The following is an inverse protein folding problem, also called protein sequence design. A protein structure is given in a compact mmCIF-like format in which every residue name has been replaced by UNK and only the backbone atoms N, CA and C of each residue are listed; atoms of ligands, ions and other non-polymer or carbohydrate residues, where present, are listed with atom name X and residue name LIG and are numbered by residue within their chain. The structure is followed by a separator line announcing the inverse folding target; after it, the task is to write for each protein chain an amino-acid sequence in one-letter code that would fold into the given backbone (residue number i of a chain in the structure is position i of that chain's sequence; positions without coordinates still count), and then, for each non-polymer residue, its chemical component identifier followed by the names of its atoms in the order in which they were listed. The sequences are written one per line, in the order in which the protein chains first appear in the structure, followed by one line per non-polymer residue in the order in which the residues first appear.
data_IF_505464977142
#
_entry.id   IF_505464977142
#
_cell.length_a   1.000
_cell.length_b   1.000
_cell.length_c   1.000
_cell.angle_alpha   90.00
_cell.angle_beta   90.00
_cell.angle_gamma   90.00
#
_symmetry.space_group_name_H-M   'P 1'
#
loop_
_entity.id
_entity.type
_entity.pdbx_description
1 polymer ?
#
# COMPACT_ATOMS: atom_id res chain seq x y z
N UNK A 1 8.41 17.15 -20.16
CA UNK A 1 7.96 17.37 -18.21
C UNK A 1 8.73 16.73 -17.35
N UNK A 2 9.36 16.36 -16.37
CA UNK A 2 10.22 15.86 -15.40
C UNK A 2 9.07 15.74 -14.32
N UNK A 3 9.30 13.89 -14.93
CA UNK A 3 8.28 13.51 -13.82
C UNK A 3 8.51 12.67 -12.92
N UNK A 4 10.68 12.89 -12.26
CA UNK A 4 10.79 11.94 -11.31
C UNK A 4 10.27 11.36 -10.17
N UNK A 5 9.81 12.30 -9.45
CA UNK A 5 8.81 12.36 -8.52
C UNK A 5 7.77 11.41 -8.50
N UNK A 6 6.78 11.10 -9.64
CA UNK A 6 6.06 9.73 -9.96
C UNK A 6 6.95 8.25 -10.29
N UNK A 7 8.45 8.90 -10.66
CA UNK A 7 8.86 7.60 -11.44
C UNK A 7 9.39 6.82 -10.14
N UNK A 8 9.73 8.08 -8.67
CA UNK A 8 9.65 7.08 -7.20
C UNK A 8 9.12 7.26 -6.47
N UNK A 9 7.59 7.53 -6.71
CA UNK A 9 6.13 6.68 -5.91
C UNK A 9 6.17 5.76 -6.93
N UNK A 10 5.81 5.31 -7.78
CA UNK A 10 5.20 4.57 -8.84
C UNK A 10 6.51 3.16 -8.27
N UNK A 11 7.72 3.25 -8.54
CA UNK A 11 8.97 2.25 -7.54
C UNK A 11 8.07 2.26 -5.54
N UNK A 12 8.27 3.33 -5.67
CA UNK A 12 7.78 2.65 -3.59
C UNK A 12 6.49 2.09 -3.62
N UNK A 13 5.52 2.49 -4.46
CA UNK A 13 4.49 1.60 -4.74
C UNK A 13 4.23 0.15 -5.34
N UNK A 14 5.41 -0.05 -5.88
CA UNK A 14 5.57 -1.21 -6.98
C UNK A 14 6.30 -2.44 -5.44
N UNK A 15 7.53 -1.84 -4.85
CA UNK A 15 7.95 -2.48 -3.39
C UNK A 15 7.09 -2.53 -2.55
N UNK A 16 6.29 -1.98 -2.28
CA UNK A 16 5.24 -1.75 -1.06
C UNK A 16 4.17 -2.98 -1.23
N UNK A 17 3.88 -2.87 -2.44
CA UNK A 17 2.64 -3.79 -3.25
C UNK A 17 3.33 -5.47 -3.12
N UNK A 18 4.55 -5.51 -3.67
CA UNK A 18 5.41 -6.93 -4.05
C UNK A 18 5.99 -7.06 -2.54
N UNK A 19 6.29 -6.55 -1.69
CA UNK A 19 6.49 -7.16 -0.23
C UNK A 19 4.83 -8.02 0.45
N UNK A 20 3.84 -6.90 -0.11
CA UNK A 20 2.35 -7.54 0.73
C UNK A 20 2.18 -8.59 0.08
N UNK A 21 2.34 -8.86 -1.55
CA UNK A 21 2.23 -10.42 -2.14
C UNK A 21 2.95 -11.44 -1.40
N UNK A 22 4.32 -11.14 -0.92
CA UNK A 22 5.37 -12.05 -0.65
C UNK A 22 4.65 -12.63 1.12
N UNK A 23 4.35 -11.54 1.99
CA UNK A 23 4.07 -11.53 3.03
C UNK A 23 2.85 -12.64 3.02
N UNK A 24 2.05 -12.17 2.46
CA UNK A 24 0.20 -12.61 2.11
C UNK A 24 0.95 -13.81 1.81
N UNK A 25 1.14 -14.70 0.61
CA UNK A 25 1.19 -15.76 0.13
C UNK A 25 1.97 -16.57 1.11
N UNK A 26 2.98 -16.31 1.72
CA UNK A 26 3.81 -16.56 2.87
C UNK A 26 2.81 -17.55 3.87
N UNK A 27 2.11 -16.26 4.50
CA UNK A 27 1.06 -16.28 5.39
C UNK A 27 -0.09 -17.48 5.08
N UNK A 28 -0.22 -17.73 3.75
CA UNK A 28 -1.31 -18.28 2.93
C UNK A 28 -0.93 -19.70 3.02
N UNK A 29 0.73 -19.86 2.65
CA UNK A 29 1.15 -21.47 2.36
C UNK A 29 1.43 -22.34 4.18
N UNK A 30 0.99 -21.39 5.08
CA UNK A 30 0.97 -22.45 6.61
C UNK A 30 2.50 -22.14 7.04
N UNK A 31 2.93 -20.69 6.66
CA UNK A 31 4.59 -20.10 7.19
C UNK A 31 4.16 -19.62 8.32
N UNK A 32 4.44 -19.97 9.61
CA UNK A 32 4.79 -19.90 11.21
C UNK A 32 5.33 -19.02 11.65
N UNK A 33 4.92 -17.51 11.71
CA UNK A 33 5.87 -16.31 12.02
C UNK A 33 5.73 -15.98 13.46
N UNK A 34 5.28 -17.61 14.61
CA UNK A 34 5.66 -17.12 15.76
C UNK A 34 4.37 -16.41 16.56
N UNK A 35 3.80 -15.79 15.77
CA UNK A 35 2.85 -15.05 16.17
C UNK A 35 1.05 -15.33 15.80
N UNK A 36 0.26 -15.27 16.31
CA UNK A 36 -1.38 -15.39 15.73
C UNK A 36 -1.32 -14.38 14.57
N UNK A 37 -1.48 -15.08 13.35
CA UNK A 37 -1.70 -14.22 11.99
C UNK A 37 -3.55 -14.25 11.81
N UNK A 38 -3.98 -13.19 11.64
CA UNK A 38 -5.64 -13.15 11.70
C UNK A 38 -5.82 -14.44 10.08
N UNK A 39 -6.65 -15.32 9.53
CA UNK A 39 -6.97 -15.69 8.73
C UNK A 39 -7.32 -15.12 7.34
N UNK A 40 -7.99 -14.26 7.13
CA UNK A 40 -8.26 -13.39 6.28
C UNK A 40 -7.67 -11.68 5.83
N UNK A 41 -6.70 -11.69 6.90
CA UNK A 41 -5.82 -10.33 6.32
C UNK A 41 -4.30 -11.26 5.67
N UNK A 42 -3.95 -12.05 5.52
CA UNK A 42 -3.42 -12.42 4.34
C UNK A 42 -3.42 -11.83 3.11
N UNK A 43 -4.88 -13.19 3.24
CA UNK A 43 -5.54 -12.61 1.79
C UNK A 43 -5.76 -11.97 1.15
N UNK A 44 -5.84 -10.67 2.27
CA UNK A 44 -6.70 -8.80 2.03
C UNK A 44 -5.01 -8.54 1.75
N UNK A 45 -3.96 -8.97 2.50
CA UNK A 45 -2.34 -8.40 2.18
C UNK A 45 -2.12 -8.78 0.70
N UNK A 46 -1.96 -10.22 0.31
CA UNK A 46 -1.79 -10.41 -0.64
C UNK A 46 -3.09 -10.01 -2.45
N UNK A 47 -4.23 -9.78 -2.07
CA UNK A 47 -5.03 -9.54 -2.74
C UNK A 47 -4.52 -7.52 -3.33
N UNK A 48 -4.43 -7.30 -1.94
CA UNK A 48 -4.28 -5.70 -1.96
C UNK A 48 -2.66 -5.23 -2.78
N UNK A 49 -1.89 -6.40 -2.70
CA UNK A 49 -0.84 -6.22 -3.00
C UNK A 49 -0.71 -6.07 -4.18
N UNK A 50 -0.84 -7.71 -4.48
CA UNK A 50 -1.12 -7.49 -6.42
C UNK A 50 -1.90 -6.32 -7.12
N UNK A 51 -2.87 -6.12 -6.81
CA UNK A 51 -3.57 -4.91 -7.21
C UNK A 51 -2.68 -3.93 -7.11
N UNK A 52 -2.11 -3.52 -5.96
CA UNK A 52 -0.70 -2.31 -6.00
C UNK A 52 -0.02 -2.48 -7.19
N UNK A 53 0.56 -3.80 -7.37
CA UNK A 53 1.47 -3.85 -8.38
C UNK A 53 1.59 -3.71 -9.93
N UNK A 54 0.14 -3.60 -10.12
CA UNK A 54 -0.68 -4.08 -11.38
C UNK A 54 -1.10 -2.91 -11.56
N UNK A 55 -1.98 -2.06 -11.00
CA UNK A 55 -2.68 -0.98 -11.24
C UNK A 55 -2.06 0.35 -10.84
N UNK A 56 -1.97 0.85 -9.34
CA UNK A 56 -1.51 2.65 -8.97
C UNK A 56 0.01 2.36 -9.35
N UNK A 57 1.03 1.58 -9.55
CA UNK A 57 2.73 1.59 -9.77
C UNK A 57 2.27 1.82 -11.32
N UNK A 58 1.48 1.10 -11.82
CA UNK A 58 1.84 1.10 -13.65
C UNK A 58 0.93 2.60 -13.68
N UNK A 59 0.18 2.84 -13.56
CA UNK A 59 -0.67 4.78 -13.68
C UNK A 59 -0.30 5.28 -13.03
N UNK A 60 0.75 5.51 -12.21
CA UNK A 60 1.55 6.14 -11.33
C UNK A 60 3.23 6.30 -12.41
N UNK A 61 3.94 5.50 -12.97
CA UNK A 61 4.41 5.20 -13.51
C UNK A 61 4.58 6.17 -15.03
N UNK A 62 3.09 5.83 -15.64
CA UNK A 62 2.60 6.37 -16.55
C UNK A 62 2.25 8.02 -16.60
N UNK A 63 2.37 8.30 -15.78
CA UNK A 63 1.58 9.68 -14.81
C UNK A 63 0.74 9.86 -15.31
N UNK A 64 -0.75 8.87 -15.52
CA UNK A 64 -2.14 8.80 -15.84
C UNK A 64 -2.64 10.10 -14.93
N UNK A 65 -4.01 10.37 -15.48
CA UNK A 65 -4.68 10.91 -14.72
C UNK A 65 -5.85 10.25 -13.54
N UNK A 66 -5.71 8.97 -13.64
CA UNK A 66 -6.35 8.08 -12.93
C UNK A 66 -5.21 7.89 -12.12
N UNK A 67 -4.46 8.12 -11.46
CA UNK A 67 -3.10 7.91 -10.90
C UNK A 67 -3.29 8.43 -9.01
N UNK A 68 -3.35 9.25 -9.32
CA UNK A 68 -3.94 10.62 -7.72
C UNK A 68 -5.40 9.44 -7.28
N UNK A 69 -6.32 9.42 -7.90
CA UNK A 69 -7.68 8.38 -7.37
C UNK A 69 -7.62 7.38 -7.01
N UNK A 70 -6.45 6.15 -7.94
CA UNK A 70 -5.90 4.71 -7.51
C UNK A 70 -5.13 5.15 -6.21
N UNK A 71 -4.36 5.97 -6.02
CA UNK A 71 -3.31 6.03 -4.85
C UNK A 71 -4.13 6.53 -3.82
N UNK A 72 -5.47 7.48 -3.84
CA UNK A 72 -6.10 7.72 -2.84
C UNK A 72 -7.13 6.47 -2.42
N UNK A 73 -7.54 5.67 -3.38
CA UNK A 73 -8.83 4.31 -3.21
C UNK A 73 -7.17 3.50 -2.23
N UNK A 74 -6.37 3.05 -2.76
CA UNK A 74 -5.57 2.30 -2.19
C UNK A 74 -5.40 2.86 -0.35
N UNK A 75 -4.91 3.95 -0.85
CA UNK A 75 -5.02 4.36 0.47
C UNK A 75 -6.37 4.24 2.01
N UNK A 76 -6.87 4.81 1.42
CA UNK A 76 -8.15 4.57 2.36
C UNK A 76 -8.60 3.41 2.41
N UNK A 77 -8.58 2.39 1.88
CA UNK A 77 -8.41 0.92 1.99
C UNK A 77 -7.68 0.74 2.98
N UNK A 78 -6.02 0.65 2.78
CA UNK A 78 -5.52 0.39 4.11
C UNK A 78 -5.97 1.29 5.38
N UNK A 79 -6.26 2.71 5.25
CA UNK A 79 -6.77 3.05 6.40
C UNK A 79 -7.85 2.76 7.40
N UNK A 80 -8.78 2.24 6.39
CA UNK A 80 -10.08 1.78 6.96
C UNK A 80 -10.05 -0.03 7.78
N UNK A 81 -9.00 -0.23 7.23
CA UNK A 81 -8.66 -2.13 7.68
C UNK A 81 -7.37 -1.74 8.67
N UNK A 82 -6.92 -1.02 8.46
CA UNK A 82 -6.04 -0.52 9.87
C UNK A 82 -6.95 0.43 10.95
N UNK A 83 -7.76 0.60 10.89
CA UNK A 83 -8.73 1.39 12.02
C UNK A 83 -9.40 0.52 12.44
N UNK A 84 -10.04 -0.79 11.43
CA UNK A 84 -10.83 -1.73 12.09
C UNK A 84 -9.87 -2.54 12.85
N UNK A 85 -8.42 -3.04 12.48
CA UNK A 85 -7.67 -3.80 13.06
C UNK A 85 -7.31 -3.03 14.76
N UNK A 86 -7.38 -1.96 14.54
CA UNK A 86 -6.92 -1.16 15.99
C UNK A 86 -8.03 -0.98 16.92
N UNK A 87 -9.36 -1.01 16.54
CA UNK A 87 -10.38 -0.52 16.73
C UNK A 87 -11.43 -1.75 17.41
N UNK A 88 -12.01 -2.62 16.16
CA UNK A 88 -13.03 -3.49 16.40
C UNK A 88 -12.59 -5.07 16.97
N UNK A 89 -10.86 -5.28 16.36
CA UNK A 89 -10.56 -6.57 16.67
C UNK A 89 -9.42 -6.31 16.87
N UNK A 90 -9.49 -5.22 18.15
CA UNK A 90 -8.45 -5.02 19.35
C UNK A 90 -7.90 -6.34 20.05
N UNK A 91 -6.58 -7.03 20.30
CA UNK A 91 -5.85 -7.92 20.96
C UNK A 91 -5.94 -9.09 20.18
N UNK A 92 -6.35 -9.44 19.10
CA UNK A 92 -6.28 -10.47 18.51
C UNK A 92 -5.48 -10.21 17.39
N UNK A 93 -5.18 -9.11 17.20
CA UNK A 93 -3.71 -8.99 15.94
C UNK A 93 -2.46 -8.52 16.24
N UNK A 94 -1.74 -9.42 15.78
CA UNK A 94 -0.52 -9.72 16.43
C UNK A 94 0.51 -7.94 16.20
N UNK A 95 1.12 -7.57 17.34
CA UNK A 95 1.74 -6.11 17.00
C UNK A 95 2.56 -6.05 15.95
N UNK A 96 3.17 -7.11 15.49
CA UNK A 96 3.72 -7.30 14.17
C UNK A 96 3.20 -6.72 12.93
N UNK A 97 1.65 -7.68 12.46
CA UNK A 97 1.28 -7.45 11.63
C UNK A 97 0.18 -5.92 11.83
N UNK A 98 0.40 -4.92 12.66
CA UNK A 98 -0.11 -4.11 13.13
C UNK A 98 1.03 -2.79 12.71
N UNK A 99 2.36 -3.63 12.97
CA UNK A 99 3.44 -2.74 12.02
C UNK A 99 3.45 -2.48 11.11
N UNK A 100 3.17 -3.71 10.44
CA UNK A 100 3.24 -3.87 8.65
C UNK A 100 1.78 -3.27 8.35
N UNK A 101 0.64 -2.90 8.79
CA UNK A 101 -0.21 -2.48 8.36
C UNK A 101 0.09 -0.55 8.40
N UNK A 102 0.58 -0.10 9.39
CA UNK A 102 1.39 1.26 9.78
C UNK A 102 2.27 1.31 8.81
N UNK A 103 3.28 0.92 8.56
CA UNK A 103 4.22 0.91 7.44
C UNK A 103 3.69 1.20 5.87
N UNK A 104 2.89 0.38 5.78
CA UNK A 104 2.05 0.90 4.87
C UNK A 104 1.17 2.14 4.11
N UNK A 105 0.57 2.24 5.77
CA UNK A 105 0.26 3.91 5.68
C UNK A 105 1.07 4.74 5.69
N UNK A 106 2.41 5.03 6.15
CA UNK A 106 3.07 5.60 6.21
C UNK A 106 3.66 5.91 4.93
N UNK A 107 3.90 4.66 4.06
CA UNK A 107 4.18 4.64 2.48
C UNK A 107 3.47 5.19 1.16
N UNK A 108 2.09 5.00 1.69
CA UNK A 108 0.98 5.58 0.90
C UNK A 108 1.22 6.96 1.02
N UNK A 109 0.89 7.69 2.41
CA UNK A 109 0.93 9.01 2.42
C UNK A 109 2.21 9.88 1.91
N UNK A 110 3.21 9.01 1.86
CA UNK A 110 4.70 9.60 1.13
C UNK A 110 4.57 9.48 -0.02
N UNK A 111 3.88 8.61 -0.65
CA UNK A 111 3.78 8.48 -2.35
C UNK A 111 2.42 9.52 -2.36
N UNK A 112 1.64 9.75 -1.98
CA UNK A 112 0.67 10.66 -2.58
C UNK A 112 1.12 12.19 -2.23
N UNK A 113 1.98 12.42 -1.41
CA UNK A 113 2.91 13.70 -1.23
C UNK A 113 3.36 13.66 -2.30
N UNK A 114 4.20 12.73 -2.66
CA UNK A 114 5.67 13.38 -4.23
C UNK A 114 4.79 13.20 -5.25
N UNK A 115 3.08 12.74 -5.41
CA UNK A 115 2.22 12.54 -6.62
C UNK A 115 1.82 14.09 -6.45
N UNK A 116 1.39 14.63 -5.16
CA UNK A 116 0.89 16.10 -5.26
C UNK A 116 2.13 16.77 -5.26
N UNK A 117 3.07 16.85 -5.08
CA UNK A 117 4.29 17.95 -5.12
C UNK A 117 4.44 17.92 -6.79
N UNK A 118 4.22 16.60 -6.92
CA UNK A 118 4.67 16.99 -8.52
C UNK A 118 3.89 17.43 -9.54
N UNK A 119 2.69 16.76 -9.44
CA UNK A 119 1.47 18.12 -10.25
C UNK A 119 1.10 19.30 -10.10
N UNK A 120 1.44 19.72 -8.57
CA UNK A 120 1.75 21.37 -8.48
C UNK A 120 2.88 22.00 -9.36
N UNK A 121 3.95 21.08 -9.31
CA UNK A 121 5.11 21.78 -10.20
C UNK A 121 4.62 21.83 -11.55
N UNK A 122 3.71 21.24 -12.26
CA UNK A 122 3.75 21.19 -13.58
C UNK A 122 2.31 22.01 -13.92
N UNK A 123 1.21 22.15 -12.61
CA UNK A 123 0.79 23.41 -12.95
C UNK A 123 0.81 24.58 -13.08
N UNK A 124 2.46 25.06 -12.38
CA UNK A 124 2.93 26.45 -12.16
C UNK A 124 3.88 26.62 -13.51
N UNK A 125 3.92 25.42 -14.39
CA UNK A 125 5.11 25.75 -15.41
C UNK A 125 4.20 25.78 -16.81
#
# INVERSE_FOLDING_TARGET
MNTTLNKIASVLAFLVGGLSIFAGALAMTGWEPGYFVLNWLPVYNFTLGTLTVLIPAILIWKNSKYAIPAAVVTFSIHAIVTLLLLTVIRGTVAANSIGAMIFRLVTWLIILALMIVQSRRQATK
#
